data_IF_386433372498
#
_entry.id   IF_386433372498
#
_cell.length_a   1.000
_cell.length_b   1.000
_cell.length_c   1.000
_cell.angle_alpha   90.00
_cell.angle_beta   90.00
_cell.angle_gamma   90.00
#
_symmetry.space_group_name_H-M   'P 1'
#
loop_
_entity.id
_entity.type
_entity.pdbx_description
1 polymer ?
#
# COMPACT_ATOMS: atom_id res chain seq x y z
N UNK A 1 12.53 56.85 66.26
CA UNK A 1 13.43 58.14 65.52
C UNK A 1 13.05 58.55 65.25
N UNK A 2 13.06 59.90 65.59
CA UNK A 2 12.36 61.29 65.22
C UNK A 2 13.29 61.93 64.28
N UNK A 3 12.54 62.64 63.56
CA UNK A 3 13.34 64.53 63.16
C UNK A 3 12.03 64.86 62.26
N UNK A 4 11.10 65.49 62.41
CA UNK A 4 10.82 67.44 62.24
C UNK A 4 10.75 67.85 60.42
N UNK A 5 9.66 68.02 60.23
CA UNK A 5 8.91 69.71 60.32
C UNK A 5 9.90 70.33 58.88
N UNK A 6 9.70 71.14 58.24
CA UNK A 6 8.59 72.03 57.98
C UNK A 6 8.31 72.90 57.22
N UNK A 7 6.96 73.72 57.00
CA UNK A 7 6.45 74.32 55.70
C UNK A 7 6.79 76.07 55.36
N UNK A 8 6.90 76.84 54.55
CA UNK A 8 6.23 77.97 55.12
C UNK A 8 5.04 78.40 53.43
N UNK A 9 4.13 78.53 54.01
CA UNK A 9 3.26 79.59 52.80
C UNK A 9 3.69 80.67 52.83
N UNK A 10 2.92 81.82 52.18
CA UNK A 10 1.76 82.19 51.79
C UNK A 10 1.26 82.98 50.72
N UNK A 11 -0.52 83.40 50.99
CA UNK A 11 -1.19 84.03 50.17
C UNK A 11 -0.61 85.21 49.62
N UNK A 12 -1.33 85.83 48.29
CA UNK A 12 -2.24 86.89 48.07
C UNK A 12 -2.65 86.96 46.75
N UNK A 13 -3.86 88.27 46.26
CA UNK A 13 -5.06 87.90 45.62
C UNK A 13 -5.41 88.61 44.66
N UNK A 14 -6.27 88.19 43.76
CA UNK A 14 -7.06 88.37 42.55
C UNK A 14 -7.04 90.02 41.62
N UNK A 15 -7.15 89.97 40.58
CA UNK A 15 -7.75 90.72 39.49
C UNK A 15 -7.45 90.42 38.21
N UNK A 16 -7.40 90.61 37.02
CA UNK A 16 -9.32 90.71 36.51
C UNK A 16 -8.85 90.55 35.06
N UNK A 17 -10.28 90.35 34.36
CA UNK A 17 -10.34 89.75 32.70
C UNK A 17 -10.43 91.52 32.13
N UNK A 18 -9.43 91.49 30.73
CA UNK A 18 -10.10 92.35 29.60
C UNK A 18 -8.99 92.91 28.64
N UNK A 19 -8.64 93.09 27.37
CA UNK A 19 -10.07 92.69 26.34
C UNK A 19 -9.38 91.70 24.93
N UNK A 20 -10.15 91.62 24.10
CA UNK A 20 -9.48 90.79 23.27
C UNK A 20 -9.07 91.77 21.71
N UNK A 21 -8.29 91.31 21.54
CA UNK A 21 -7.44 91.51 20.11
C UNK A 21 -7.91 90.75 18.97
N UNK A 22 -8.06 91.17 17.78
CA UNK A 22 -8.78 90.88 16.49
C UNK A 22 -8.31 89.46 15.45
N UNK A 23 -8.69 88.72 14.58
CA UNK A 23 -8.37 87.64 14.38
C UNK A 23 -7.55 88.03 13.12
N UNK A 24 -6.17 87.40 13.01
CA UNK A 24 -5.63 87.09 11.53
C UNK A 24 -6.34 85.76 10.42
N UNK A 25 -6.18 86.04 9.35
CA UNK A 25 -6.79 84.92 9.13
C UNK A 25 -5.80 83.93 8.59
N UNK A 26 -6.56 82.50 8.56
CA UNK A 26 -5.90 81.09 8.62
C UNK A 26 -4.64 80.89 7.02
N UNK A 27 -3.47 80.54 7.51
CA UNK A 27 -2.23 80.58 6.84
C UNK A 27 -2.42 78.72 6.96
N UNK A 28 -2.42 77.92 6.11
CA UNK A 28 -1.49 77.03 6.06
C UNK A 28 -1.40 75.40 6.82
N UNK A 29 -1.79 74.43 6.14
CA UNK A 29 -1.25 73.32 6.35
C UNK A 29 -1.07 72.67 7.97
N UNK A 30 -1.89 71.71 8.02
CA UNK A 30 -1.37 69.88 7.81
C UNK A 30 -2.12 69.03 8.18
N UNK A 31 -1.61 68.09 7.19
CA UNK A 31 -1.72 66.47 7.59
C UNK A 31 -2.74 65.38 7.73
N UNK A 32 -2.56 64.30 6.98
CA UNK A 32 -2.47 63.18 7.48
C UNK A 32 -3.79 62.69 8.08
N UNK A 33 -4.61 61.89 7.36
CA UNK A 33 -5.61 60.72 7.88
C UNK A 33 -5.21 59.25 7.19
N UNK A 34 -3.93 59.01 7.81
CA UNK A 34 -4.08 57.45 7.81
C UNK A 34 -5.27 56.37 7.63
N UNK A 35 -5.35 56.01 6.90
CA UNK A 35 -6.61 54.36 6.83
C UNK A 35 -6.12 53.13 6.52
N UNK A 36 -4.41 53.16 7.32
CA UNK A 36 -4.23 51.63 7.47
C UNK A 36 -5.16 50.85 8.44
N UNK A 37 -5.90 49.58 7.86
CA UNK A 37 -6.73 48.99 7.95
C UNK A 37 -7.42 47.91 7.33
N UNK A 38 -6.63 46.36 6.99
CA UNK A 38 -7.14 45.10 6.33
C UNK A 38 -8.25 44.90 4.78
N UNK A 39 -9.06 46.28 4.51
CA UNK A 39 -9.56 46.48 3.34
C UNK A 39 -8.69 46.79 2.00
N UNK A 40 -7.57 47.01 2.43
CA UNK A 40 -6.94 46.94 1.30
C UNK A 40 -6.52 45.85 0.52
N UNK A 41 -6.10 44.98 1.12
CA UNK A 41 -5.85 43.53 0.74
C UNK A 41 -6.78 42.79 -0.22
N UNK A 42 -7.90 43.39 -0.18
CA UNK A 42 -9.30 42.73 -1.46
C UNK A 42 -9.34 43.24 -2.78
N UNK A 43 -8.34 44.65 -2.31
CA UNK A 43 -8.84 45.78 -3.95
C UNK A 43 -7.45 45.29 -5.00
N UNK A 44 -6.30 44.19 -4.18
CA UNK A 44 -5.53 43.58 -5.03
C UNK A 44 -5.42 43.34 -6.58
N UNK A 45 -6.53 42.32 -6.76
CA UNK A 45 -6.84 41.74 -7.84
C UNK A 45 -6.80 42.91 -9.32
N UNK A 46 -8.20 43.83 -8.46
CA UNK A 46 -8.57 44.93 -9.69
C UNK A 46 -7.69 45.80 -10.36
N UNK A 47 -6.82 46.47 -9.77
CA UNK A 47 -5.75 47.37 -10.13
C UNK A 47 -4.30 46.49 -10.91
N UNK A 48 -4.02 45.62 -10.22
CA UNK A 48 -2.86 44.60 -11.21
C UNK A 48 -3.76 44.27 -12.79
N UNK A 49 -4.75 43.82 -12.91
CA UNK A 49 -5.85 43.63 -14.17
C UNK A 49 -5.52 45.02 -15.55
N UNK A 50 -5.77 45.94 -14.87
CA UNK A 50 -6.04 47.37 -15.18
C UNK A 50 -4.12 47.80 -16.04
N UNK A 51 -3.79 47.47 -14.75
CA UNK A 51 -2.09 48.08 -15.11
C UNK A 51 -1.63 46.91 -16.12
N UNK A 52 -1.86 45.95 -16.01
CA UNK A 52 -1.12 44.72 -16.82
C UNK A 52 -1.94 45.00 -18.48
N UNK A 53 -3.41 45.25 -18.47
CA UNK A 53 -3.86 45.95 -19.90
C UNK A 53 -3.59 47.04 -20.31
N UNK A 54 -2.99 48.55 -19.67
CA UNK A 54 -2.18 49.42 -20.01
C UNK A 54 -0.76 49.06 -20.57
N UNK A 55 -0.16 48.34 -19.65
CA UNK A 55 1.10 48.16 -20.47
C UNK A 55 1.04 47.19 -21.72
N UNK A 56 0.15 46.05 -21.71
CA UNK A 56 -0.18 44.79 -23.26
C UNK A 56 -0.59 46.36 -24.44
N UNK A 57 -0.89 47.87 -23.90
CA UNK A 57 -1.12 48.49 -25.09
C UNK A 57 0.37 49.10 -26.36
N UNK A 58 1.30 48.26 -25.04
CA UNK A 58 2.95 49.60 -25.78
C UNK A 58 3.57 48.10 -26.38
N UNK A 59 3.99 48.32 -27.13
CA UNK A 59 5.07 47.40 -27.79
C UNK A 59 6.28 46.42 -26.91
N UNK A 60 6.53 47.01 -25.39
CA UNK A 60 7.23 46.80 -24.51
C UNK A 60 6.51 46.08 -23.28
N UNK A 61 5.57 46.45 -23.18
CA UNK A 61 4.59 46.19 -22.08
C UNK A 61 3.80 44.67 -23.31
N UNK A 62 3.61 44.41 -24.02
CA UNK A 62 3.37 42.80 -24.59
C UNK A 62 4.46 41.84 -24.35
N UNK A 63 5.79 42.29 -24.43
CA UNK A 63 6.92 41.32 -23.97
C UNK A 63 6.85 41.11 -22.40
N UNK A 64 6.77 42.40 -22.28
CA UNK A 64 6.81 42.05 -20.31
C UNK A 64 5.64 41.55 -19.60
N UNK A 65 4.55 41.61 -20.29
CA UNK A 65 3.36 40.36 -20.04
C UNK A 65 3.28 38.77 -20.19
N UNK A 66 4.52 38.55 -21.64
CA UNK A 66 4.39 37.52 -22.20
C UNK A 66 5.21 36.82 -20.58
N UNK A 67 6.90 37.57 -20.89
CA UNK A 67 7.53 37.21 -19.77
C UNK A 67 7.34 36.57 -18.38
N UNK A 68 6.11 37.53 -18.00
CA UNK A 68 5.34 37.01 -16.72
C UNK A 68 4.39 36.02 -16.56
N UNK A 69 3.97 35.60 -17.97
CA UNK A 69 3.12 34.52 -17.93
C UNK A 69 3.65 33.47 -18.61
N UNK A 70 4.63 33.52 -19.02
CA UNK A 70 5.69 32.30 -19.03
C UNK A 70 6.28 31.97 -18.02
N UNK A 71 6.59 32.66 -16.75
CA UNK A 71 7.45 32.32 -15.69
C UNK A 71 6.92 32.01 -15.29
N UNK A 72 5.60 32.53 -14.88
CA UNK A 72 4.25 32.12 -14.05
C UNK A 72 4.37 30.46 -14.41
N UNK A 73 3.74 30.39 -15.39
CA UNK A 73 3.84 28.86 -16.06
C UNK A 73 4.73 28.14 -15.96
N UNK A 74 5.35 28.06 -16.13
CA UNK A 74 6.56 27.29 -15.71
C UNK A 74 6.61 27.14 -14.50
N UNK A 75 6.98 28.20 -13.16
CA UNK A 75 6.75 27.86 -11.87
C UNK A 75 5.17 27.14 -11.34
N UNK A 76 4.42 26.94 -12.19
CA UNK A 76 3.07 26.53 -11.72
C UNK A 76 3.21 25.17 -12.13
N UNK A 77 3.82 24.82 -13.54
CA UNK A 77 4.42 23.47 -13.96
C UNK A 77 4.75 23.12 -12.74
N UNK A 78 6.10 23.43 -12.79
CA UNK A 78 6.88 23.08 -12.04
C UNK A 78 6.52 22.53 -10.75
N UNK A 79 5.87 23.20 -10.12
CA UNK A 79 5.28 23.52 -8.56
C UNK A 79 3.99 21.83 -9.06
N UNK A 80 3.62 22.09 -9.65
CA UNK A 80 2.43 20.77 -9.97
C UNK A 80 3.11 19.52 -10.46
N UNK A 81 3.98 19.59 -11.16
CA UNK A 81 4.61 18.18 -11.57
C UNK A 81 5.26 18.00 -9.98
N UNK A 82 6.43 18.51 -9.61
CA UNK A 82 7.01 18.42 -8.04
C UNK A 82 5.96 18.19 -6.87
N UNK A 83 4.91 18.70 -7.06
CA UNK A 83 3.79 17.80 -5.75
C UNK A 83 3.27 16.98 -6.50
N UNK A 84 2.64 16.62 -7.82
CA UNK A 84 2.43 15.12 -7.98
C UNK A 84 3.16 14.18 -8.18
N UNK A 85 4.28 14.13 -8.16
CA UNK A 85 5.93 13.31 -7.78
C UNK A 85 5.89 13.37 -6.10
N UNK A 86 5.72 14.32 -5.30
CA UNK A 86 5.66 14.53 -3.75
C UNK A 86 4.82 13.56 -3.18
N UNK A 87 3.22 13.56 -3.41
CA UNK A 87 2.43 13.16 -3.18
C UNK A 87 2.33 12.04 -3.55
N UNK A 88 2.97 11.47 -4.70
CA UNK A 88 3.11 10.01 -5.33
C UNK A 88 4.13 8.92 -3.99
N UNK A 89 4.81 9.82 -3.62
CA UNK A 89 6.07 9.15 -2.63
C UNK A 89 5.58 9.07 -1.40
N UNK A 90 5.00 10.35 -0.58
CA UNK A 90 4.51 10.24 0.51
C UNK A 90 3.26 8.93 0.50
N UNK A 91 2.40 8.86 -0.81
CA UNK A 91 0.98 7.42 -1.00
C UNK A 91 2.09 6.55 -0.75
N UNK A 92 2.55 6.14 -1.67
CA UNK A 92 3.51 4.67 -1.91
C UNK A 92 4.01 4.66 -0.52
N UNK A 93 4.61 5.38 0.41
CA UNK A 93 5.65 5.13 1.57
C UNK A 93 4.14 4.77 2.41
N UNK A 94 3.47 5.66 2.74
CA UNK A 94 1.51 4.89 3.67
C UNK A 94 1.39 3.78 2.82
N UNK A 95 1.82 3.38 1.46
CA UNK A 95 0.94 2.24 1.55
C UNK A 95 2.23 0.86 1.96
N UNK A 96 3.19 1.06 1.79
CA UNK A 96 4.15 0.05 2.31
C UNK A 96 4.27 0.07 3.84
N UNK A 97 3.97 1.26 4.54
CA UNK A 97 4.61 1.38 6.02
C UNK A 97 3.46 0.63 6.65
N UNK A 98 2.32 1.04 6.58
CA UNK A 98 1.16 0.65 7.42
C UNK A 98 0.12 -0.35 6.50
N UNK A 99 -0.20 -0.73 5.14
CA UNK A 99 -1.20 -1.61 4.62
C UNK A 99 -0.72 -2.96 4.48
N UNK A 100 0.56 -3.00 3.63
CA UNK A 100 1.50 -3.93 2.77
C UNK A 100 1.65 -4.85 4.55
N UNK A 101 1.52 -4.43 5.51
CA UNK A 101 1.78 -5.57 6.90
C UNK A 101 0.58 -5.49 7.02
N UNK A 102 -0.65 -4.90 7.19
CA UNK A 102 -1.86 -5.57 7.68
C UNK A 102 -2.29 -6.95 6.48
N UNK A 103 -2.13 -6.39 5.50
CA UNK A 103 -2.54 -7.61 4.54
C UNK A 103 -1.67 -9.01 4.72
N UNK A 104 -0.29 -8.41 5.05
CA UNK A 104 0.32 -9.47 5.08
C UNK A 104 0.04 -10.51 6.89
N UNK A 105 -0.56 -9.30 7.85
CA UNK A 105 -1.26 -10.23 9.12
C UNK A 105 -2.56 -11.15 8.62
N UNK A 106 -3.45 -10.59 7.45
CA UNK A 106 -4.49 -11.19 8.04
C UNK A 106 -3.89 -12.57 6.90
N UNK A 107 -3.33 -12.52 6.07
CA UNK A 107 -2.96 -13.74 5.16
C UNK A 107 -2.26 -14.60 6.42
N UNK A 108 -1.37 -14.20 7.58
CA UNK A 108 -0.33 -15.03 8.74
C UNK A 108 -1.77 -15.38 9.21
N UNK A 109 -2.76 -14.97 9.82
CA UNK A 109 -4.05 -15.19 10.55
C UNK A 109 -4.82 -16.80 9.88
N UNK A 110 -4.69 -16.61 8.45
CA UNK A 110 -5.50 -17.87 7.67
C UNK A 110 -4.66 -18.90 8.07
N UNK A 111 -3.27 -18.42 7.42
CA UNK A 111 -2.11 -19.72 7.21
C UNK A 111 -2.20 -20.51 9.04
N UNK A 112 -2.20 -19.58 9.91
CA UNK A 112 -1.66 -20.13 11.31
C UNK A 112 -3.25 -20.87 11.72
N UNK A 113 -3.98 -20.72 10.99
CA UNK A 113 -5.19 -21.22 11.84
C UNK A 113 -5.36 -22.36 10.99
N UNK A 114 -5.12 -22.71 9.62
CA UNK A 114 -5.14 -23.88 8.78
C UNK A 114 -4.11 -24.85 9.26
N UNK A 115 -2.66 -24.38 9.67
CA UNK A 115 -2.30 -25.54 10.19
C UNK A 115 -2.17 -26.02 11.70
N UNK A 116 -3.09 -25.11 12.25
CA UNK A 116 -3.19 -25.37 13.81
C UNK A 116 -4.27 -26.80 13.43
N UNK A 117 -5.19 -26.44 12.82
CA UNK A 117 -6.63 -27.71 12.60
C UNK A 117 -5.45 -28.98 11.80
N UNK A 118 -4.69 -29.12 11.34
CA UNK A 118 -4.55 -30.07 10.79
C UNK A 118 -3.39 -30.41 11.29
N UNK A 119 -2.90 -29.54 12.20
CA UNK A 119 -1.74 -30.63 12.93
C UNK A 119 -2.39 -30.41 14.39
N UNK A 120 -3.44 -30.55 15.03
CA UNK A 120 -4.63 -30.87 16.26
C UNK A 120 -4.85 -32.51 15.59
N UNK A 121 -5.04 -32.27 14.46
CA UNK A 121 -5.82 -33.58 13.58
C UNK A 121 -4.86 -34.74 13.16
N UNK A 122 -3.80 -33.98 13.33
CA UNK A 122 -2.22 -35.29 13.56
C UNK A 122 -2.19 -35.45 14.23
N UNK A 123 -2.25 -34.63 15.24
CA UNK A 123 -1.90 -35.57 17.22
C UNK A 123 -3.11 -35.78 17.56
N UNK A 124 -3.95 -35.76 17.05
CA UNK A 124 -5.13 -36.64 17.71
C UNK A 124 -5.11 -37.92 17.11
N UNK A 125 -4.68 -38.56 16.23
CA UNK A 125 -4.19 -40.23 14.97
C UNK A 125 -3.13 -40.49 16.08
N UNK A 126 -2.54 -40.04 16.56
CA UNK A 126 -1.45 -40.61 17.79
C UNK A 126 -2.07 -41.26 18.98
N UNK A 127 -2.00 -42.36 19.59
CA UNK A 127 -2.94 -43.64 20.21
C UNK A 127 -1.61 -43.10 21.47
N UNK A 128 -2.51 -43.00 22.92
CA UNK A 128 -1.17 -42.30 23.68
C UNK A 128 -1.06 -41.53 23.95
N UNK A 129 0.09 -41.01 24.29
CA UNK A 129 0.64 -39.67 24.87
C UNK A 129 0.79 -39.27 23.08
N UNK A 130 0.31 -37.78 23.11
CA UNK A 130 0.75 -36.83 21.91
C UNK A 130 1.85 -36.48 22.02
N UNK A 131 2.59 -36.27 20.46
CA UNK A 131 3.98 -36.22 20.43
C UNK A 131 3.95 -34.92 20.51
N UNK A 132 5.27 -34.53 21.46
CA UNK A 132 5.50 -32.95 21.71
C UNK A 132 5.90 -31.75 20.97
N UNK A 133 6.44 -32.26 19.77
CA UNK A 133 6.49 -31.67 18.37
C UNK A 133 5.37 -31.08 18.20
N UNK A 134 4.30 -32.07 17.46
CA UNK A 134 2.61 -31.75 17.41
C UNK A 134 2.26 -30.67 18.24
N UNK A 135 2.30 -30.84 19.54
CA UNK A 135 1.50 -30.09 20.44
C UNK A 135 2.40 -28.57 20.52
N UNK A 136 3.78 -28.54 20.03
CA UNK A 136 4.23 -26.96 19.87
C UNK A 136 4.29 -26.37 18.65
N UNK A 137 3.90 -26.91 17.56
CA UNK A 137 3.31 -26.71 16.49
C UNK A 137 2.12 -25.82 16.99
N UNK A 138 1.16 -26.86 17.40
CA UNK A 138 0.24 -26.47 17.24
C UNK A 138 -0.36 -25.53 18.41
N UNK A 139 0.38 -24.99 19.73
CA UNK A 139 0.67 -23.98 20.10
C UNK A 139 1.26 -23.03 19.45
N UNK A 140 2.09 -22.91 18.90
CA UNK A 140 2.83 -21.93 18.08
C UNK A 140 1.97 -21.36 17.44
N UNK A 141 1.27 -21.91 16.75
CA UNK A 141 0.37 -21.63 15.22
C UNK A 141 -0.99 -20.63 16.22
N UNK A 142 -1.49 -21.54 16.98
CA UNK A 142 -2.64 -20.24 18.11
C UNK A 142 -2.00 -18.89 18.22
N UNK A 143 -0.94 -19.11 19.00
CA UNK A 143 -0.21 -17.73 19.12
C UNK A 143 0.00 -16.97 18.49
N UNK A 144 0.75 -17.46 16.62
CA UNK A 144 0.83 -16.45 15.82
C UNK A 144 -0.32 -16.15 15.52
N UNK A 145 -1.64 -17.03 15.29
CA UNK A 145 -2.43 -16.32 14.56
C UNK A 145 -3.01 -15.23 15.65
N UNK A 146 -2.95 -15.52 17.07
CA UNK A 146 -3.69 -14.47 17.72
C UNK A 146 -2.99 -13.34 18.05
N UNK A 147 -1.33 -13.33 17.46
CA UNK A 147 -0.98 -12.01 17.51
C UNK A 147 -0.99 -11.18 16.35
N UNK A 148 -1.60 -11.87 14.82
CA UNK A 148 -1.63 -11.32 13.56
C UNK A 148 -3.05 -11.39 13.54
N UNK A 149 -4.33 -11.52 14.56
CA UNK A 149 -5.42 -11.16 14.29
C UNK A 149 -5.34 -9.55 15.14
N UNK A 150 -4.59 -9.51 16.42
CA UNK A 150 -4.67 -8.42 16.77
C UNK A 150 -3.88 -7.33 15.85
N UNK A 151 -2.86 -7.50 15.25
CA UNK A 151 -2.54 -6.78 14.10
C UNK A 151 -3.34 -6.16 13.26
N UNK A 152 -4.39 -6.98 12.59
CA UNK A 152 -5.16 -6.91 11.53
C UNK A 152 -6.35 -6.39 12.16
N UNK A 153 -6.93 -6.29 13.38
CA UNK A 153 -7.62 -5.93 14.30
C UNK A 153 -7.50 -4.55 14.45
N UNK A 154 -6.16 -3.94 14.60
CA UNK A 154 -5.87 -2.45 15.06
C UNK A 154 -6.09 -1.63 14.14
N UNK A 155 -5.76 -1.82 12.72
CA UNK A 155 -6.30 -0.81 12.01
C UNK A 155 -7.97 -1.07 11.05
N UNK A 156 -8.72 -2.09 11.89
CA UNK A 156 -9.72 -2.13 11.56
C UNK A 156 -11.13 -0.89 11.67
N UNK A 157 -10.70 -0.20 12.54
CA UNK A 157 -11.49 1.48 12.85
C UNK A 157 -11.80 2.10 11.74
N UNK A 158 -10.91 1.93 11.02
CA UNK A 158 -11.23 3.06 9.58
C UNK A 158 -11.52 1.97 8.63
N UNK A 159 -11.54 1.23 8.64
CA UNK A 159 -12.57 0.15 7.65
C UNK A 159 -13.99 -0.49 8.26
N UNK A 160 -14.96 0.01 8.06
CA UNK A 160 -16.12 -0.57 8.17
C UNK A 160 -16.54 -2.12 7.90
N UNK A 161 -15.69 -2.81 7.24
CA UNK A 161 -16.01 -3.47 6.22
C UNK A 161 -14.86 -4.81 7.09
N UNK A 162 -13.91 -4.77 7.63
CA UNK A 162 -13.58 -5.67 8.05
C UNK A 162 -13.28 -5.75 10.26
N UNK A 163 -14.32 -5.19 10.45
CA UNK A 163 -14.92 -5.18 11.71
C UNK A 163 -15.86 -6.58 12.09
N UNK A 164 -16.74 -6.91 10.93
CA UNK A 164 -16.97 -8.55 10.42
C UNK A 164 -16.21 -9.99 10.41
N UNK A 165 -15.48 -10.09 9.90
CA UNK A 165 -14.40 -11.03 9.67
C UNK A 165 -14.00 -10.84 11.12
N UNK A 166 -13.08 -10.20 11.65
CA UNK A 166 -12.68 -10.40 12.79
C UNK A 166 -13.06 -10.37 14.44
N UNK A 167 -14.70 -9.46 14.13
CA UNK A 167 -15.42 -10.13 15.73
C UNK A 167 -15.58 -12.06 15.59
N UNK A 168 -15.96 -12.45 14.12
CA UNK A 168 -16.14 -13.67 14.07
C UNK A 168 -14.89 -14.60 14.88
N UNK A 169 -13.62 -13.90 14.20
CA UNK A 169 -12.39 -14.52 14.24
C UNK A 169 -12.24 -14.43 15.91
N UNK A 170 -12.56 -13.55 16.51
CA UNK A 170 -12.50 -13.30 18.23
C UNK A 170 -13.18 -14.04 19.17
N UNK A 171 -14.48 -13.83 18.68
CA UNK A 171 -15.60 -15.33 19.16
C UNK A 171 -15.65 -16.27 19.30
N UNK A 172 -14.95 -17.04 17.66
CA UNK A 172 -14.82 -18.30 17.72
C UNK A 172 -13.65 -19.40 17.93
N UNK A 173 -12.17 -18.11 17.51
CA UNK A 173 -11.19 -18.95 18.57
C UNK A 173 -10.94 -19.74 19.15
N UNK A 174 -11.48 -18.79 20.71
CA UNK A 174 -11.60 -19.60 21.96
C UNK A 174 -12.35 -20.66 22.21
N UNK A 175 -13.73 -21.10 20.65
CA UNK A 175 -14.25 -22.11 21.23
C UNK A 175 -13.85 -22.85 20.96
N UNK A 176 -13.36 -22.79 19.56
CA UNK A 176 -12.14 -23.75 18.56
C UNK A 176 -11.04 -24.48 19.93
N UNK A 177 -10.40 -23.57 20.32
CA UNK A 177 -9.70 -24.06 20.87
C UNK A 177 -9.74 -25.27 22.17
N UNK A 178 -11.19 -24.43 22.60
CA UNK A 178 -11.80 -25.49 23.70
C UNK A 178 -12.37 -26.07 23.53
N UNK A 179 -12.72 -27.09 22.31
CA UNK A 179 -13.16 -28.11 21.47
C UNK A 179 -11.69 -28.99 21.06
N UNK A 180 -11.08 -28.43 20.98
CA UNK A 180 -9.42 -29.05 20.56
C UNK A 180 -8.86 -30.02 22.05
N UNK A 181 -8.74 -28.79 22.70
CA UNK A 181 -8.18 -29.39 24.11
C UNK A 181 -9.35 -30.39 25.30
N UNK A 182 -10.97 -30.14 25.03
CA UNK A 182 -11.77 -31.16 25.34
C UNK A 182 -11.80 -32.39 24.18
N UNK A 183 -11.00 -32.33 23.23
CA UNK A 183 -10.81 -33.67 22.37
C UNK A 183 -9.65 -34.37 22.99
N UNK A 184 -8.57 -33.55 22.91
CA UNK A 184 -7.56 -34.00 23.76
C UNK A 184 -7.28 -34.63 24.93
N UNK A 185 -8.07 -33.85 25.83
CA UNK A 185 -8.08 -34.68 26.93
C UNK A 185 -9.08 -35.96 27.26
N UNK A 186 -9.92 -36.40 26.47
CA UNK A 186 -10.78 -37.57 26.30
C UNK A 186 -9.69 -38.10 25.40
N UNK A 187 -9.08 -37.88 24.00
CA UNK A 187 -7.68 -39.07 23.35
C UNK A 187 -7.06 -39.66 24.55
N UNK A 188 -6.78 -38.84 25.37
CA UNK A 188 -5.77 -39.39 26.80
C UNK A 188 -6.38 -40.10 27.71
N UNK A 189 -7.30 -40.00 28.02
CA UNK A 189 -8.81 -41.04 28.63
C UNK A 189 -8.63 -42.47 27.76
N UNK A 190 -8.63 -42.57 26.70
CA UNK A 190 -9.07 -43.39 25.48
C UNK A 190 -10.43 -43.54 25.44
N UNK A 191 -11.50 -42.10 25.22
CA UNK A 191 -12.77 -42.33 25.01
C UNK A 191 -13.02 -41.70 23.55
N UNK A 192 -14.12 -42.62 23.36
CA UNK A 192 -14.26 -42.36 21.89
C UNK A 192 -14.53 -40.52 21.31
N UNK A 193 -15.31 -40.15 22.39
CA UNK A 193 -16.04 -39.22 22.41
C UNK A 193 -15.19 -38.10 21.77
N UNK A 194 -13.75 -38.03 22.37
CA UNK A 194 -12.55 -37.25 21.74
C UNK A 194 -12.99 -36.95 20.15
N UNK A 195 -12.78 -38.00 19.22
CA UNK A 195 -13.43 -37.86 17.92
C UNK A 195 -14.20 -36.89 17.56
N UNK A 196 -15.18 -36.99 18.26
CA UNK A 196 -16.56 -36.00 18.44
C UNK A 196 -16.24 -34.58 18.44
N UNK A 197 -15.53 -34.55 19.47
CA UNK A 197 -15.26 -33.24 19.61
C UNK A 197 -13.73 -32.57 18.71
N UNK A 198 -13.09 -33.51 18.13
CA UNK A 198 -12.42 -32.95 17.34
C UNK A 198 -12.78 -32.26 15.89
N UNK A 199 -13.77 -33.22 15.31
CA UNK A 199 -14.45 -33.62 14.25
C UNK A 199 -15.54 -31.83 14.24
N UNK A 200 -16.17 -31.61 15.28
CA UNK A 200 -16.97 -30.75 16.30
C UNK A 200 -15.80 -28.90 15.95
N UNK A 201 -14.24 -29.06 16.08
CA UNK A 201 -13.64 -28.33 16.41
C UNK A 201 -12.96 -27.97 14.68
N UNK A 202 -12.66 -29.24 13.78
CA UNK A 202 -12.65 -28.78 12.59
C UNK A 202 -13.82 -28.44 11.64
N UNK A 203 -14.72 -28.95 12.23
CA UNK A 203 -15.68 -27.73 11.29
C UNK A 203 -16.26 -26.78 11.53
N UNK A 204 -15.54 -26.05 13.04
CA UNK A 204 -15.79 -25.08 13.47
C UNK A 204 -14.89 -24.10 12.33
N UNK A 205 -13.62 -24.44 12.44
CA UNK A 205 -12.90 -23.86 11.50
C UNK A 205 -12.83 -23.88 10.59
N UNK A 206 -13.53 -24.97 9.72
CA UNK A 206 -13.46 -25.15 8.05
C UNK A 206 -15.26 -24.09 7.87
N UNK A 207 -16.03 -23.93 8.34
CA UNK A 207 -17.67 -23.48 8.46
C UNK A 207 -17.68 -22.16 8.88
N UNK A 208 -16.76 -21.64 9.35
CA UNK A 208 -16.57 -19.94 10.53
C UNK A 208 -15.42 -19.45 9.94
N UNK A 209 -14.58 -20.03 10.74
CA UNK A 209 -12.86 -19.37 11.21
C UNK A 209 -12.61 -19.12 9.68
N UNK A 210 -11.79 -20.15 9.13
CA UNK A 210 -11.33 -19.75 7.53
C UNK A 210 -11.75 -18.99 7.07
N UNK A 211 -13.23 -19.05 6.67
CA UNK A 211 -14.01 -18.46 5.66
C UNK A 211 -13.49 -17.28 6.03
N UNK A 212 -13.82 -16.23 7.86
CA UNK A 212 -13.67 -15.46 8.31
C UNK A 212 -12.39 -15.00 7.58
N UNK A 213 -11.25 -15.68 7.80
CA UNK A 213 -9.64 -15.26 7.73
C UNK A 213 -9.93 -15.06 6.34
N UNK A 214 -9.99 -15.55 5.49
CA UNK A 214 -10.54 -15.82 4.32
C UNK A 214 -11.17 -14.20 3.44
N UNK A 215 -12.19 -13.58 4.29
CA UNK A 215 -12.84 -12.70 4.12
C UNK A 215 -11.91 -11.12 4.62
N UNK A 216 -11.37 -11.50 5.69
CA UNK A 216 -10.99 -11.01 6.47
C UNK A 216 -9.81 -10.05 5.29
N UNK A 217 -8.58 -10.78 4.80
CA UNK A 217 -7.52 -11.01 3.78
C UNK A 217 -8.15 -10.51 2.23
N UNK A 218 -9.41 -10.72 1.76
CA UNK A 218 -9.74 -10.38 0.56
C UNK A 218 -10.01 -8.44 0.94
N UNK A 219 -10.92 -8.05 2.30
CA UNK A 219 -11.12 -7.13 2.18
C UNK A 219 -9.82 -6.05 2.41
N UNK A 220 -8.84 -6.22 2.75
CA UNK A 220 -7.44 -5.89 3.23
C UNK A 220 -6.54 -5.65 1.98
N UNK A 221 -7.04 -6.76 1.14
CA UNK A 221 -6.39 -6.49 -0.18
C UNK A 221 -7.13 -5.47 -1.65
N UNK A 222 -7.95 -5.74 -1.36
CA UNK A 222 -9.11 -4.96 -2.21
C UNK A 222 -8.90 -3.74 -1.77
N UNK A 223 -8.72 -2.98 -0.44
CA UNK A 223 -8.28 -1.57 -0.17
C UNK A 223 -6.75 -1.38 -0.34
N UNK A 224 -5.56 -2.54 -0.14
CA UNK A 224 -4.19 -2.43 -1.17
C UNK A 224 -4.34 -1.72 -1.95
N UNK A 225 -5.33 -2.32 -3.52
CA UNK A 225 -5.50 -2.31 -4.14
C UNK A 225 -5.83 -0.96 -4.88
N UNK A 226 -6.79 -0.75 -3.92
CA UNK A 226 -7.62 0.55 -4.16
C UNK A 226 -6.86 2.03 -3.98
N UNK A 227 -6.49 1.95 -2.70
CA UNK A 227 -5.22 3.00 -2.61
C UNK A 227 -4.32 3.04 -3.60
N UNK A 228 -3.80 1.67 -3.69
CA UNK A 228 -2.33 2.12 -4.96
C UNK A 228 -3.27 2.85 -6.12
N UNK A 229 -4.17 2.64 -6.73
CA UNK A 229 -4.97 2.84 -8.10
C UNK A 229 -5.09 4.22 -8.12
N UNK A 230 -5.36 4.44 -6.55
CA UNK A 230 -5.73 6.28 -6.12
C UNK A 230 -4.10 6.76 -6.44
N UNK A 231 -3.16 6.42 -5.63
CA UNK A 231 -1.69 6.97 -6.05
C UNK A 231 -1.21 6.72 -7.03
N UNK A 232 -1.65 6.05 -8.11
CA UNK A 232 -0.70 5.18 -9.41
C UNK A 232 -1.49 6.37 -10.88
N UNK A 233 -2.86 6.52 -10.20
CA UNK A 233 -3.44 7.37 -11.53
C UNK A 233 -2.62 8.58 -12.29
N UNK A 234 -2.98 8.39 -13.46
CA UNK A 234 -2.15 9.17 -14.61
C UNK A 234 -2.50 10.74 -14.30
N UNK A 235 -1.00 11.67 -14.14
CA UNK A 235 -1.36 12.86 -13.64
C UNK A 235 -1.53 13.95 -14.93
N UNK A 236 -3.30 13.94 -15.09
CA UNK A 236 -3.55 14.43 -16.11
C UNK A 236 -2.95 16.42 -15.59
N UNK A 237 -3.40 16.66 -15.02
CA UNK A 237 -3.15 18.06 -14.25
C UNK A 237 -1.92 18.49 -14.73
N UNK A 238 -0.62 17.80 -14.41
CA UNK A 238 0.95 17.97 -14.66
C UNK A 238 0.85 18.00 -15.70
N UNK A 239 0.71 16.97 -16.68
CA UNK A 239 0.69 16.90 -18.48
C UNK A 239 0.34 18.15 -18.75
N UNK A 240 -1.38 18.34 -18.84
CA UNK A 240 -2.02 19.54 -19.72
C UNK A 240 -0.55 20.53 -18.95
N UNK A 241 -0.34 21.00 -17.60
CA UNK A 241 0.06 22.32 -17.62
C UNK A 241 2.00 22.11 -18.41
N UNK A 242 2.49 21.02 -18.27
CA UNK A 242 3.77 21.32 -19.37
C UNK A 242 3.56 21.32 -20.89
N UNK A 243 2.45 20.13 -21.29
CA UNK A 243 2.05 20.75 -22.52
C UNK A 243 1.53 22.16 -22.73
N UNK A 244 0.95 23.08 -22.27
CA UNK A 244 0.40 24.69 -22.44
C UNK A 244 1.85 25.04 -22.10
N UNK A 245 2.71 24.87 -21.69
CA UNK A 245 4.02 25.66 -21.47
C UNK A 245 4.45 25.35 -22.70
N UNK A 246 4.89 24.25 -23.13
CA UNK A 246 5.35 23.94 -24.46
C UNK A 246 4.93 24.89 -25.40
N UNK A 247 3.65 24.75 -25.56
CA UNK A 247 2.99 25.76 -26.48
C UNK A 247 2.96 26.95 -26.62
N UNK A 248 3.34 27.86 -25.25
CA UNK A 248 3.36 29.12 -25.04
C UNK A 248 4.68 29.28 -25.49
N UNK A 249 5.64 28.50 -24.95
CA UNK A 249 7.61 29.45 -25.37
C UNK A 249 7.45 28.75 -26.95
N UNK A 250 6.75 28.19 -27.53
CA UNK A 250 6.57 28.04 -29.05
C UNK A 250 5.94 29.39 -29.85
N UNK A 251 4.82 29.63 -29.55
CA UNK A 251 4.26 30.70 -29.89
C UNK A 251 4.97 31.99 -29.71
N UNK A 252 5.25 31.72 -28.49
CA UNK A 252 6.39 33.42 -27.98
C UNK A 252 7.74 33.07 -28.98
N UNK A 253 8.33 32.41 -29.41
CA UNK A 253 9.26 32.36 -30.28
C UNK A 253 8.94 32.53 -31.38
N UNK A 254 8.08 32.31 -32.16
CA UNK A 254 7.22 32.32 -33.51
C UNK A 254 6.78 33.72 -33.82
N UNK A 255 6.56 34.09 -32.29
CA UNK A 255 5.82 35.90 -31.88
C UNK A 255 7.26 37.05 -32.17
N UNK A 256 8.23 36.58 -31.43
CA UNK A 256 9.45 37.32 -31.70
C UNK A 256 10.10 36.97 -33.10
N UNK A 257 10.33 35.83 -33.51
CA UNK A 257 10.78 35.84 -34.95
C UNK A 257 10.30 36.74 -35.90
N UNK A 258 9.33 36.33 -35.84
CA UNK A 258 8.53 36.93 -37.11
C UNK A 258 7.90 39.03 -36.72
N UNK A 259 8.52 39.03 -35.39
CA UNK A 259 8.65 40.92 -35.36
C UNK A 259 10.02 41.46 -35.46
N UNK A 260 11.10 40.62 -35.26
CA UNK A 260 12.08 40.71 -35.00
C UNK A 260 13.37 40.14 -36.19
N UNK A 261 12.73 39.60 -37.40
CA UNK A 261 13.77 38.89 -37.88
C UNK A 261 14.74 38.20 -37.88
N UNK A 262 15.37 37.40 -36.36
CA UNK A 262 16.46 36.94 -35.81
C UNK A 262 15.51 35.85 -35.52
N UNK A 263 16.13 34.60 -35.61
CA UNK A 263 15.85 33.66 -36.01
C UNK A 263 16.08 32.43 -34.72
N UNK A 264 17.02 33.09 -33.59
CA UNK A 264 17.12 32.25 -32.39
C UNK A 264 17.31 33.00 -31.11
N UNK A 265 16.49 33.23 -29.85
CA UNK A 265 16.51 33.95 -28.80
C UNK A 265 17.40 32.45 -27.73
N UNK A 266 18.55 33.04 -27.44
CA UNK A 266 19.38 31.79 -26.70
C UNK A 266 18.19 31.69 -25.33
N UNK A 267 17.95 32.65 -24.34
CA UNK A 267 17.40 31.98 -23.22
C UNK A 267 16.04 31.63 -23.60
N UNK A 268 15.17 31.82 -24.97
CA UNK A 268 14.16 31.30 -24.99
C UNK A 268 14.23 29.72 -25.38
N UNK A 269 15.71 29.67 -25.68
CA UNK A 269 16.10 28.49 -26.56
C UNK A 269 16.49 27.32 -25.12
N UNK A 270 17.08 28.08 -23.97
CA UNK A 270 17.49 27.37 -22.98
C UNK A 270 15.63 26.88 -21.63
N UNK A 271 15.33 27.98 -21.99
CA UNK A 271 14.09 27.15 -21.41
C UNK A 271 13.23 26.22 -22.12
N UNK A 272 13.25 26.31 -23.61
CA UNK A 272 12.51 25.34 -24.64
C UNK A 272 13.27 23.77 -24.01
N UNK A 273 14.70 24.21 -23.93
CA UNK A 273 15.51 22.54 -23.64
C UNK A 273 15.25 22.04 -22.12
N UNK A 274 14.85 22.87 -21.17
CA UNK A 274 15.17 23.02 -20.09
C UNK A 274 13.47 21.97 -19.90
N UNK A 275 12.53 22.40 -20.48
CA UNK A 275 10.96 21.80 -20.51
C UNK A 275 10.73 20.77 -20.88
N UNK A 276 11.72 20.20 -22.28
CA UNK A 276 12.08 19.25 -22.66
C UNK A 276 12.64 17.94 -22.14
N UNK A 277 13.51 18.25 -21.50
CA UNK A 277 14.51 17.52 -20.93
C UNK A 277 13.53 17.26 -19.57
N UNK A 278 12.62 18.23 -19.13
CA UNK A 278 11.65 17.92 -18.24
C UNK A 278 10.82 16.20 -18.69
N UNK A 279 9.92 16.77 -19.63
CA UNK A 279 9.30 16.24 -20.59
C UNK A 279 9.66 14.42 -20.44
N UNK A 280 11.13 14.51 -21.28
CA UNK A 280 11.66 13.33 -21.52
C UNK A 280 12.33 12.46 -20.07
N UNK A 281 12.70 12.85 -19.14
CA UNK A 281 12.93 12.62 -17.82
C UNK A 281 11.20 12.23 -17.08
N UNK A 282 10.56 12.84 -17.22
CA UNK A 282 9.13 12.69 -16.40
C UNK A 282 8.65 11.39 -17.14
N UNK A 283 8.92 11.31 -18.88
CA UNK A 283 8.57 9.93 -19.69
C UNK A 283 9.29 9.05 -19.55
N UNK A 284 10.27 9.15 -19.08
CA UNK A 284 11.26 7.85 -19.44
C UNK A 284 11.32 7.36 -17.43
N UNK A 285 10.64 8.05 -16.34
CA UNK A 285 10.15 7.94 -15.40
C UNK A 285 8.91 7.01 -15.61
N UNK A 286 7.98 7.39 -16.21
CA UNK A 286 6.85 6.74 -16.42
C UNK A 286 6.73 5.36 -16.85
N UNK A 287 7.93 5.66 -17.96
CA UNK A 287 8.11 4.39 -18.69
C UNK A 287 8.49 2.92 -17.76
N UNK A 288 9.70 3.71 -16.95
CA UNK A 288 10.36 3.08 -16.24
C UNK A 288 9.77 2.69 -15.13
N UNK A 289 8.56 3.44 -15.04
CA UNK A 289 7.59 3.05 -13.31
C UNK A 289 6.99 1.92 -14.27
N UNK A 290 5.95 2.44 -15.34
CA UNK A 290 5.32 1.39 -16.30
C UNK A 290 5.92 0.13 -16.47
N UNK A 291 6.85 -0.29 -16.76
CA UNK A 291 7.35 -1.67 -17.06
C UNK A 291 7.89 -2.10 -15.68
N UNK A 292 8.38 -1.61 -14.65
CA UNK A 292 8.81 -2.18 -13.51
C UNK A 292 7.18 -2.33 -12.58
N UNK A 293 6.46 -1.65 -12.71
CA UNK A 293 5.38 -1.60 -11.61
C UNK A 293 4.22 -2.53 -12.37
N UNK A 294 4.03 -2.07 -14.24
CA UNK A 294 3.03 -3.02 -14.89
C UNK A 294 2.88 -4.43 -14.98
N UNK A 295 4.13 -4.58 -14.83
CA UNK A 295 4.71 -6.02 -15.16
C UNK A 295 3.99 -6.78 -13.60
N UNK A 296 4.57 -6.26 -12.67
CA UNK A 296 4.08 -6.43 -10.96
C UNK A 296 2.78 -6.74 -10.67
N UNK A 297 1.77 -5.52 -10.86
CA UNK A 297 0.98 -5.33 -10.66
C UNK A 297 -0.35 -6.48 -11.16
N UNK A 298 -0.51 -6.42 -12.32
CA UNK A 298 -1.34 -7.73 -12.90
C UNK A 298 -1.02 -8.77 -12.67
N UNK A 299 0.20 -8.97 -12.51
CA UNK A 299 1.13 -11.05 -12.63
C UNK A 299 1.54 -10.98 -11.11
N UNK A 300 2.35 -9.97 -10.58
CA UNK A 300 3.05 -10.64 -8.96
C UNK A 300 1.75 -10.47 -8.20
N UNK A 301 0.77 -9.87 -7.77
CA UNK A 301 -0.19 -9.67 -7.07
C UNK A 301 -0.88 -11.25 -7.36
N UNK A 302 -1.12 -11.46 -8.45
CA UNK A 302 -2.26 -12.40 -8.71
C UNK A 302 -1.58 -13.83 -8.63
N UNK A 303 0.01 -13.83 -9.13
CA UNK A 303 0.95 -14.71 -9.01
C UNK A 303 1.03 -15.42 -6.97
N UNK A 304 0.95 -14.65 -6.39
CA UNK A 304 0.85 -14.94 -5.07
C UNK A 304 -0.61 -15.22 -4.71
N UNK A 305 -1.72 -14.71 -5.03
CA UNK A 305 -2.96 -15.44 -4.90
C UNK A 305 -2.97 -16.86 -4.89
N UNK A 306 -3.05 -16.74 -6.19
CA UNK A 306 -2.79 -18.47 -6.85
C UNK A 306 -1.90 -19.40 -6.00
N UNK A 307 -0.94 -18.97 -5.56
CA UNK A 307 0.01 -19.77 -4.33
C UNK A 307 -0.80 -20.25 -3.14
N UNK A 308 -1.22 -19.01 -2.51
CA UNK A 308 -1.68 -19.22 -1.32
C UNK A 308 -2.91 -19.51 -1.50
N UNK A 309 -4.01 -19.77 -2.56
CA UNK A 309 -5.15 -20.43 -2.87
C UNK A 309 -5.23 -21.85 -3.11
N UNK A 310 -3.67 -22.58 -3.94
CA UNK A 310 -3.05 -23.54 -3.78
C UNK A 310 -2.62 -24.53 -1.97
N UNK A 311 -2.16 -23.48 -1.10
CA UNK A 311 -1.94 -24.14 -0.19
C UNK A 311 -2.76 -24.34 0.61
N UNK A 312 -3.61 -23.14 0.31
CA UNK A 312 -5.35 -23.43 1.03
C UNK A 312 -5.73 -24.82 0.70
N UNK A 313 -5.83 -25.32 -0.21
CA UNK A 313 -6.60 -26.48 -0.89
C UNK A 313 -5.72 -27.62 -0.56
N UNK A 314 -4.51 -27.79 -0.36
CA UNK A 314 -3.67 -28.68 0.10
C UNK A 314 -3.68 -28.56 1.37
N UNK A 315 -3.98 -27.32 2.35
CA UNK A 315 -4.10 -28.08 3.91
C UNK A 315 -5.13 -28.14 4.08
N UNK A 316 -6.58 -28.18 3.48
CA UNK A 316 -8.13 -28.34 3.38
C UNK A 316 -8.10 -30.34 3.26
N UNK A 317 -7.09 -30.34 1.94
CA UNK A 317 -7.27 -31.75 1.77
C UNK A 317 -6.66 -32.42 3.04
N UNK A 318 -5.24 -32.13 3.40
CA UNK A 318 -4.37 -32.72 4.73
C UNK A 318 -5.03 -32.86 5.95
N UNK A 319 -6.25 -31.75 6.16
CA UNK A 319 -7.22 -31.97 7.21
C UNK A 319 -8.20 -33.14 7.09
N UNK A 320 -9.32 -32.95 5.65
CA UNK A 320 -9.88 -34.51 5.30
C UNK A 320 -9.27 -35.71 5.17
N UNK A 321 -8.27 -35.89 5.07
CA UNK A 321 -6.73 -37.30 4.73
C UNK A 321 -7.21 -37.40 6.37
N UNK A 322 -6.51 -36.80 7.58
CA UNK A 322 -6.47 -37.10 8.59
C UNK A 322 -7.76 -37.55 9.41
N UNK A 323 -8.58 -36.30 9.19
CA UNK A 323 -10.29 -36.91 9.34
C UNK A 323 -10.96 -38.15 9.03
N UNK A 324 -10.58 -38.44 7.80
CA UNK A 324 -11.02 -40.10 7.04
C UNK A 324 -10.60 -40.90 8.36
N UNK A 325 -9.34 -41.01 8.85
CA UNK A 325 -8.69 -42.04 9.77
C UNK A 325 -9.89 -42.05 11.27
N UNK A 326 -9.73 -40.62 11.58
CA UNK A 326 -10.33 -40.19 12.94
C UNK A 326 -11.93 -40.31 12.72
N UNK A 327 -12.50 -40.73 11.60
CA UNK A 327 -13.73 -41.22 11.72
C UNK A 327 -14.47 -42.45 11.81
N UNK A 328 -13.21 -43.50 11.62
CA UNK A 328 -13.49 -44.57 12.25
C UNK A 328 -14.24 -45.54 11.20
N UNK A 329 -14.37 -45.40 9.90
CA UNK A 329 -15.67 -45.69 9.27
C UNK A 329 -16.50 -45.10 9.01
N UNK A 330 -16.87 -43.68 9.31
CA UNK A 330 -17.64 -42.71 9.15
C UNK A 330 -16.77 -41.56 8.05
N UNK A 331 -15.52 -42.18 7.16
CA UNK A 331 -14.80 -41.03 6.72
C UNK A 331 -14.99 -40.76 5.51
N UNK A 332 -16.62 -41.16 4.78
CA UNK A 332 -16.60 -41.57 3.43
C UNK A 332 -16.90 -39.66 2.48
N UNK A 333 -17.37 -38.61 3.79
CA UNK A 333 -17.81 -37.09 3.17
C UNK A 333 -15.87 -36.90 3.32
N UNK A 334 -15.14 -37.04 4.32
CA UNK A 334 -13.73 -36.48 4.16
C UNK A 334 -13.10 -37.36 3.08
N UNK A 335 -13.10 -38.17 2.55
CA UNK A 335 -12.60 -38.67 1.43
C UNK A 335 -13.14 -38.54 0.03
N UNK A 336 -14.51 -37.76 -0.47
CA UNK A 336 -15.15 -37.20 -0.90
C UNK A 336 -14.66 -35.42 -1.20
N UNK A 337 -14.20 -34.43 0.12
CA UNK A 337 -13.90 -33.75 0.20
C UNK A 337 -12.10 -33.45 0.00
N UNK A 338 -11.39 -34.26 0.33
CA UNK A 338 -10.03 -34.28 -0.23
C UNK A 338 -10.42 -34.74 -1.57
N UNK A 339 -10.74 -35.58 -2.54
CA UNK A 339 -10.45 -35.71 -3.97
C UNK A 339 -11.41 -34.31 -4.69
N UNK A 340 -12.04 -33.25 -4.12
CA UNK A 340 -12.29 -32.37 -4.50
C UNK A 340 -11.29 -31.15 -4.98
N UNK A 341 -10.69 -31.02 -3.05
CA UNK A 341 -9.24 -30.29 -2.96
C UNK A 341 -8.57 -31.08 -4.11
N UNK A 342 -7.93 -32.47 -3.90
CA UNK A 342 -6.90 -32.46 -4.68
C UNK A 342 -7.30 -31.95 -5.94
N UNK A 343 -8.27 -32.11 -6.74
CA UNK A 343 -8.17 -31.47 -8.05
C UNK A 343 -8.41 -30.18 -8.37
N UNK A 344 -8.90 -29.52 -7.42
CA UNK A 344 -8.48 -28.15 -6.96
C UNK A 344 -7.44 -27.72 -7.10
N UNK A 345 -6.02 -28.37 -6.40
CA UNK A 345 -5.12 -28.20 -6.20
C UNK A 345 -4.44 -28.92 -7.46
N UNK A 346 -4.56 -29.73 -8.20
CA UNK A 346 -3.41 -30.10 -9.22
C UNK A 346 -4.10 -30.93 -10.54
N UNK A 347 -5.29 -30.31 -10.26
CA UNK A 347 -6.20 -30.94 -12.01
C UNK A 347 -6.49 -32.40 -11.10
N UNK A 348 -7.28 -33.30 -11.83
CA UNK A 348 -7.25 -34.67 -12.30
C UNK A 348 -6.49 -35.23 -12.81
N UNK A 349 -5.16 -34.64 -13.64
CA UNK A 349 -4.08 -35.01 -14.23
C UNK A 349 -2.95 -34.75 -12.95
N UNK A 350 -3.30 -34.51 -11.86
CA UNK A 350 -2.39 -34.00 -10.97
C UNK A 350 -0.72 -32.94 -12.22
N UNK A 351 -1.48 -32.19 -13.04
CA UNK A 351 -0.52 -31.35 -13.47
C UNK A 351 -1.24 -29.94 -13.81
N UNK A 352 -2.71 -29.99 -13.17
CA UNK A 352 -3.58 -28.78 -13.79
C UNK A 352 -3.64 -28.27 -12.44
N UNK A 353 -5.57 -27.36 -12.44
CA UNK A 353 -5.67 -26.85 -11.38
C UNK A 353 -4.62 -25.91 -10.80
N UNK A 354 -4.69 -25.32 -9.67
CA UNK A 354 -3.84 -24.33 -9.01
C UNK A 354 -2.36 -24.13 -9.03
N UNK A 355 -1.87 -25.27 -9.19
CA UNK A 355 -0.29 -25.61 -9.52
C UNK A 355 -0.38 -25.96 -10.87
N UNK A 356 -1.18 -25.89 -11.90
CA UNK A 356 -0.92 -26.02 -13.21
C UNK A 356 -1.11 -24.20 -13.50
N UNK A 357 -1.96 -23.75 -13.14
CA UNK A 357 -2.40 -22.05 -12.89
C UNK A 357 -0.83 -21.29 -12.31
N UNK A 358 -0.58 -21.95 -11.38
CA UNK A 358 0.81 -21.45 -11.06
C UNK A 358 2.28 -21.07 -11.67
N UNK A 359 2.08 -22.81 -12.30
CA UNK A 359 3.50 -22.86 -13.19
C UNK A 359 2.96 -22.59 -14.39
N UNK A 360 2.25 -21.36 -15.21
CA UNK A 360 2.16 -21.00 -15.97
C UNK A 360 2.04 -19.23 -15.71
N UNK A 361 1.90 -18.93 -14.75
CA UNK A 361 2.31 -17.49 -14.66
C UNK A 361 3.20 -17.63 -13.94
N UNK A 362 4.20 -18.33 -12.86
CA UNK A 362 5.86 -18.55 -12.39
C UNK A 362 6.57 -19.38 -13.17
N UNK A 363 6.94 -18.63 -14.83
CA UNK A 363 7.57 -19.58 -15.39
C UNK A 363 9.18 -19.13 -15.37
N UNK A 364 9.57 -18.12 -14.60
CA UNK A 364 11.19 -18.02 -14.60
C UNK A 364 11.12 -17.96 -12.90
N UNK A 365 12.79 -17.98 -12.84
CA UNK A 365 13.13 -17.37 -11.48
C UNK A 365 13.22 -18.26 -10.37
N UNK A 366 13.59 -18.33 -9.06
CA UNK A 366 13.39 -18.86 -8.16
C UNK A 366 11.71 -19.27 -7.97
N UNK A 367 11.29 -18.85 -7.90
CA UNK A 367 9.42 -19.06 -7.48
C UNK A 367 9.03 -20.92 -8.76
N UNK A 368 9.83 -20.20 -9.80
CA UNK A 368 9.40 -21.71 -10.88
C UNK A 368 9.30 -22.63 -10.35
N UNK A 369 11.01 -22.85 -9.37
CA UNK A 369 11.55 -24.36 -8.93
C UNK A 369 10.54 -24.64 -8.13
N UNK A 370 10.12 -23.54 -7.18
CA UNK A 370 9.52 -24.02 -6.04
C UNK A 370 8.15 -24.44 -6.54
N UNK A 371 7.30 -23.80 -7.31
CA UNK A 371 5.97 -24.43 -7.88
C UNK A 371 6.45 -25.76 -9.07
N UNK A 372 7.71 -26.23 -9.19
CA UNK A 372 7.69 -27.89 -10.01
C UNK A 372 8.18 -28.66 -8.50
N UNK A 373 8.71 -28.26 -7.48
CA UNK A 373 8.81 -29.06 -6.21
C UNK A 373 7.59 -28.88 -5.87
N UNK A 374 6.74 -28.21 -5.67
CA UNK A 374 5.41 -28.16 -5.13
C UNK A 374 4.56 -29.16 -5.75
N UNK A 375 4.75 -28.97 -6.98
CA UNK A 375 3.62 -30.09 -7.98
C UNK A 375 4.52 -31.35 -7.97
N UNK A 376 5.19 -31.29 -7.76
CA UNK A 376 6.02 -33.09 -7.58
C UNK A 376 5.87 -33.45 -6.28
N UNK A 377 5.96 -32.66 -4.84
CA UNK A 377 5.63 -33.04 -3.55
C UNK A 377 4.02 -33.31 -3.47
N UNK A 378 3.28 -32.18 -3.85
CA UNK A 378 1.75 -33.10 -4.33
C UNK A 378 1.54 -34.38 -4.99
N UNK A 379 1.81 -34.49 -5.75
CA UNK A 379 1.86 -36.18 -6.48
C UNK A 379 2.07 -36.80 -5.56
N UNK A 380 3.53 -36.78 -5.24
CA UNK A 380 3.94 -37.90 -3.89
C UNK A 380 2.73 -38.21 -2.80
N UNK A 381 2.44 -36.95 -2.37
CA UNK A 381 1.35 -37.11 -1.16
C UNK A 381 0.14 -37.59 -2.10
N UNK A 382 -0.16 -37.49 -2.79
CA UNK A 382 -1.87 -38.48 -3.44
C UNK A 382 -1.57 -39.77 -3.74
N UNK A 383 0.03 -40.20 -3.72
CA UNK A 383 0.06 -41.57 -3.81
C UNK A 383 0.38 -42.09 -2.26
N UNK A 384 1.11 -41.52 -1.27
CA UNK A 384 1.28 -41.70 -0.24
C UNK A 384 -0.48 -41.85 0.69
N UNK A 385 -1.61 -40.71 0.08
CA UNK A 385 -2.75 -40.80 0.62
C UNK A 385 -3.60 -41.96 0.27
N UNK A 386 -3.43 -42.55 -1.41
CA UNK A 386 -3.90 -44.05 -1.84
C UNK A 386 -3.51 -44.81 -1.15
N UNK A 387 -2.19 -45.04 -0.48
CA UNK A 387 -1.63 -46.05 0.30
C UNK A 387 -2.63 -46.10 1.87
N UNK A 388 -2.24 -44.97 2.59
CA UNK A 388 -2.91 -45.10 3.89
C UNK A 388 -4.71 -45.15 3.80
N UNK A 389 -5.25 -44.88 2.76
CA UNK A 389 -6.69 -45.14 2.32
C UNK A 389 -6.83 -46.70 1.96
N UNK A 390 -5.71 -47.64 1.28
CA UNK A 390 -5.90 -48.88 0.88
C UNK A 390 -5.53 -49.72 2.23
N UNK A 391 -4.67 -49.17 3.11
CA UNK A 391 -4.61 -49.70 4.69
C UNK A 391 -5.72 -49.51 5.32
N UNK A 392 -6.53 -48.37 5.31
CA UNK A 392 -7.38 -48.41 6.34
C UNK A 392 -8.86 -49.24 5.59
N UNK A 393 -8.69 -49.10 4.42
CA UNK A 393 -9.74 -50.28 3.78
C UNK A 393 -9.83 -51.51 3.93
N UNK A 394 -8.58 -51.96 3.84
CA UNK A 394 -8.25 -53.63 4.14
C UNK A 394 -8.08 -53.74 6.03
N UNK A 395 -8.74 -53.55 6.70
CA UNK A 395 -8.42 -53.23 7.77
C UNK A 395 -6.93 -52.84 8.71
N UNK A 396 -6.19 -52.59 8.54
CA UNK A 396 -4.58 -52.03 8.83
C UNK A 396 -5.22 -50.67 8.81
N UNK A 397 -5.63 -50.55 10.21
CA UNK A 397 -5.75 -49.23 10.72
C UNK A 397 -4.52 -48.59 11.50
N UNK A 398 -3.30 -49.36 12.16
CA UNK A 398 -2.30 -48.87 13.15
C UNK A 398 -1.55 -48.68 11.85
N UNK A 399 -1.30 -49.44 10.32
CA UNK A 399 -0.38 -49.03 9.53
C UNK A 399 -0.96 -47.95 8.86
N UNK A 400 -2.58 -47.82 8.56
CA UNK A 400 -2.74 -46.65 7.66
C UNK A 400 -2.42 -44.99 8.59
N UNK A 401 -2.62 -45.51 10.37
CA UNK A 401 -2.66 -44.22 10.91
C UNK A 401 -0.94 -43.86 11.42
N UNK A 402 0.29 -44.71 10.93
CA UNK A 402 1.94 -45.09 11.11
C UNK A 402 2.01 -44.45 9.86
N UNK A 403 1.55 -44.81 9.01
CA UNK A 403 1.43 -44.20 7.57
C UNK A 403 1.28 -42.78 7.63
N UNK A 404 0.10 -42.17 7.83
CA UNK A 404 -0.45 -41.14 7.59
C UNK A 404 0.21 -40.20 8.64
N UNK A 405 0.96 -40.27 10.22
CA UNK A 405 1.01 -39.42 10.86
C UNK A 405 2.97 -39.11 10.90
N UNK A 406 3.12 -40.44 11.03
CA UNK A 406 4.88 -40.29 11.73
C UNK A 406 5.96 -39.82 10.44
N UNK A 407 6.15 -38.62 11.23
CA UNK A 407 7.17 -37.73 10.65
C UNK A 407 8.20 -38.20 10.19
N UNK A 408 8.95 -39.42 10.54
CA UNK A 408 9.81 -39.90 10.48
C UNK A 408 9.85 -41.22 9.07
N UNK A 409 8.80 -41.38 8.42
CA UNK A 409 8.34 -42.00 7.83
C UNK A 409 8.74 -41.52 6.48
N UNK A 410 9.89 -41.74 6.11
CA UNK A 410 9.81 -40.97 4.65
C UNK A 410 9.52 -41.39 3.53
N UNK A 411 8.19 -42.25 2.95
CA UNK A 411 7.73 -42.56 2.36
C UNK A 411 6.23 -42.52 2.61
N UNK A 412 6.09 -41.39 3.93
CA UNK A 412 4.63 -41.54 4.83
C UNK A 412 3.70 -40.62 4.10
N UNK A 413 2.52 -40.29 4.34
CA UNK A 413 2.05 -38.92 4.08
C UNK A 413 2.36 -37.83 4.84
N UNK A 414 2.42 -37.69 5.94
CA UNK A 414 3.04 -36.82 6.75
C UNK A 414 4.41 -35.89 5.99
N UNK A 415 5.46 -36.85 5.70
CA UNK A 415 6.65 -36.08 5.21
C UNK A 415 6.36 -35.31 3.61
N UNK A 416 5.51 -36.38 3.11
CA UNK A 416 5.20 -36.00 1.87
C UNK A 416 4.39 -34.56 1.55
N UNK A 417 3.49 -34.49 2.45
CA UNK A 417 2.55 -32.96 2.83
C UNK A 417 3.32 -32.16 3.41
N UNK A 418 4.31 -32.39 3.79
CA UNK A 418 5.46 -31.42 4.53
C UNK A 418 6.12 -30.46 3.32
N UNK A 419 6.47 -31.68 3.09
CA UNK A 419 7.44 -30.77 1.77
C UNK A 419 6.51 -30.37 0.42
N UNK A 420 5.16 -30.33 0.20
CA UNK A 420 4.45 -30.00 -0.57
C UNK A 420 4.14 -27.93 0.23
N UNK A 421 3.76 -28.35 1.71
CA UNK A 421 3.57 -27.20 2.29
C UNK A 421 4.93 -26.29 2.43
N UNK A 422 5.68 -26.99 2.66
CA UNK A 422 7.44 -26.01 2.62
C UNK A 422 7.57 -25.51 0.91
N UNK A 423 7.31 -26.40 -0.27
CA UNK A 423 7.43 -25.40 -1.32
C UNK A 423 6.27 -24.71 -1.39
N UNK A 424 5.46 -24.91 -1.45
CA UNK A 424 4.26 -23.73 -1.39
C UNK A 424 4.89 -22.35 -0.56
N UNK A 425 5.11 -22.73 0.63
CA UNK A 425 5.18 -21.41 1.47
C UNK A 425 6.68 -20.53 0.48
N UNK A 426 7.75 -21.43 0.58
CA UNK A 426 8.68 -21.12 -0.23
C UNK A 426 8.60 -20.14 -1.32
N UNK A 427 7.46 -20.86 -2.32
CA UNK A 427 7.41 -20.16 -3.59
C UNK A 427 6.35 -18.65 -3.00
N UNK A 428 5.46 -19.17 -2.46
CA UNK A 428 5.03 -17.39 -1.44
C UNK A 428 5.73 -16.45 -1.15
N UNK A 429 6.59 -16.32 -0.46
CA UNK A 429 8.05 -15.83 0.66
C UNK A 429 8.63 -15.49 -1.26
N UNK A 430 9.03 -16.29 -2.01
CA UNK A 430 9.65 -15.86 -3.03
C UNK A 430 8.90 -14.54 -4.03
N UNK A 431 7.79 -14.99 -4.42
CA UNK A 431 6.92 -14.38 -4.77
C UNK A 431 6.80 -12.42 -4.04
N UNK A 432 6.62 -12.93 -2.81
CA UNK A 432 6.46 -11.77 -1.82
C UNK A 432 7.57 -10.67 -1.95
N UNK A 433 9.07 -11.38 -2.25
CA UNK A 433 10.28 -10.67 -1.95
C UNK A 433 10.20 -9.97 -3.37
N UNK A 434 10.37 -10.63 -4.39
CA UNK A 434 10.17 -10.20 -5.38
C UNK A 434 9.43 -9.09 -6.20
N UNK A 435 7.96 -8.80 -5.57
CA UNK A 435 7.37 -7.82 -5.44
C UNK A 435 7.23 -6.60 -4.40
N UNK A 436 8.36 -6.90 -3.57
CA UNK A 436 8.87 -5.94 -2.37
C UNK A 436 10.24 -4.83 -2.96
N UNK A 437 11.29 -6.21 -3.99
CA UNK A 437 11.90 -5.55 -4.90
C UNK A 437 11.64 -4.66 -5.83
N UNK A 438 10.83 -4.90 -7.04
CA UNK A 438 10.61 -4.62 -7.66
C UNK A 438 9.17 -3.28 -7.48
N UNK A 439 8.85 -3.54 -6.11
CA UNK A 439 8.23 -1.79 -5.30
C UNK A 439 9.74 -0.85 -4.91
N UNK A 440 10.37 -1.54 -4.11
CA UNK A 440 11.33 -0.71 -3.78
C UNK A 440 13.05 -0.34 -5.18
N UNK A 441 12.96 -0.93 -6.06
CA UNK A 441 13.36 -0.50 -7.05
C UNK A 441 13.07 0.59 -7.74
N UNK A 442 11.65 0.38 -7.77
CA UNK A 442 11.03 1.73 -8.80
C UNK A 442 10.78 2.43 -7.51
N UNK A 443 10.92 2.93 -6.95
CA UNK A 443 10.94 3.73 -5.48
C UNK A 443 12.69 5.07 -5.74
N UNK A 444 13.30 3.68 -5.79
CA UNK A 444 14.87 4.61 -5.73
C UNK A 444 14.97 5.26 -7.17
N UNK A 445 14.38 4.85 -8.39
CA UNK A 445 14.26 5.37 -9.75
C UNK A 445 13.76 6.86 -9.49
N UNK A 446 12.59 7.12 -8.34
CA UNK A 446 11.90 7.92 -8.69
C UNK A 446 12.59 9.46 -7.74
N UNK A 447 13.10 8.99 -6.50
CA UNK A 447 13.89 9.98 -5.59
C UNK A 447 14.61 11.45 -6.20
N UNK A 448 14.90 11.43 -7.08
CA UNK A 448 16.05 12.09 -7.63
C UNK A 448 14.93 13.09 -8.92
N UNK A 449 13.55 12.44 -8.84
CA UNK A 449 12.99 13.19 -10.05
C UNK A 449 12.30 14.46 -9.58
N UNK A 450 11.94 14.35 -8.15
CA UNK A 450 10.92 15.70 -7.38
C UNK A 450 11.68 16.89 -7.55
N UNK A 451 13.39 16.40 -7.08
CA UNK A 451 14.45 17.57 -6.94
C UNK A 451 15.09 18.17 -8.09
N UNK A 452 14.86 17.18 -9.37
CA UNK A 452 15.25 17.60 -10.85
C UNK A 452 14.33 17.98 -11.43
N UNK A 453 13.16 18.05 -11.58
CA UNK A 453 12.12 18.78 -12.17
C UNK A 453 12.11 19.92 -11.59
N UNK A 454 12.11 20.30 -9.94
CA UNK A 454 11.82 21.77 -9.45
C UNK A 454 13.41 22.13 -10.05
N UNK A 455 14.50 21.73 -10.19
CA UNK A 455 15.43 22.46 -10.68
C UNK A 455 15.60 23.11 -12.60
N UNK A 456 14.70 22.09 -12.74
CA UNK A 456 14.64 22.16 -14.28
C UNK A 456 13.51 23.43 -14.48
N UNK A 457 12.64 23.47 -13.88
CA UNK A 457 11.39 24.71 -13.51
C UNK A 457 12.04 26.08 -13.29
N UNK A 458 13.12 26.07 -12.33
CA UNK A 458 14.17 27.00 -12.22
C UNK A 458 14.77 28.02 -13.13
N UNK A 459 15.62 26.48 -13.86
CA UNK A 459 16.05 26.91 -14.98
C UNK A 459 15.24 27.62 -16.26
N UNK A 460 14.16 26.85 -16.41
CA UNK A 460 13.00 27.66 -17.55
C UNK A 460 13.07 28.81 -17.34
N UNK A 461 12.32 29.36 -16.07
CA UNK A 461 12.18 30.62 -15.61
C UNK A 461 12.95 31.58 -15.83
N UNK A 462 14.51 31.02 -15.30
CA UNK A 462 15.46 32.03 -15.73
C UNK A 462 15.83 32.11 -17.17
N UNK A 463 15.90 31.25 -17.78
CA UNK A 463 16.03 31.37 -19.32
C UNK A 463 15.06 32.27 -19.95
N UNK A 464 13.51 32.44 -19.63
CA UNK A 464 12.61 32.98 -19.87
C UNK A 464 12.96 34.65 -19.81
N UNK A 465 13.25 34.57 -18.39
CA UNK A 465 13.90 35.69 -18.01
C UNK A 465 14.98 36.73 -18.80
N UNK A 466 15.76 36.36 -18.90
CA UNK A 466 17.01 36.29 -19.94
C UNK A 466 16.72 36.94 -20.59
N UNK A 467 16.49 35.72 -21.74
CA UNK A 467 15.74 36.00 -23.18
C UNK A 467 15.41 37.32 -23.29
N UNK A 468 13.99 37.39 -22.67
CA UNK A 468 13.04 38.81 -22.85
C UNK A 468 14.31 40.44 -22.42
N UNK A 469 14.35 40.19 -21.57
CA UNK A 469 15.44 41.07 -20.49
C UNK A 469 16.19 41.42 -21.88
N UNK A 470 17.00 41.13 -22.66
CA UNK A 470 18.07 41.12 -23.72
C UNK A 470 17.48 42.09 -24.53
N UNK A 471 15.84 41.52 -24.85
CA UNK A 471 15.46 42.14 -26.09
C UNK A 471 14.37 43.56 -25.66
N UNK A 472 14.40 43.50 -24.26
CA UNK A 472 14.12 44.89 -23.41
C UNK A 472 15.24 45.90 -23.41
N UNK A 473 16.35 45.51 -23.65
CA UNK A 473 17.63 46.66 -23.60
C UNK A 473 17.74 47.47 -24.97
N UNK A 474 17.23 46.56 -26.06
CA UNK A 474 17.33 46.76 -27.26
C UNK A 474 16.63 47.97 -27.66
N UNK A 475 15.63 48.28 -26.85
CA UNK A 475 14.26 49.07 -27.41
C UNK A 475 14.63 50.73 -26.51
N UNK A 476 15.44 50.30 -25.41
CA UNK A 476 15.95 51.53 -24.80
C UNK A 476 17.36 52.03 -25.42
#
# INVERSE_FOLDING_TARGET
MTSTATAPGPTAPASGPAPPTPPPPPEGRDRAGGRSGFLGLLDLPGQGIRAIIRSAATTPGRLTVIAVGLVLLALVAGLVATLSVQNRDDTITGVIDHREPLAAASQQVYRSLSDADATAASAFLSIGTEPPELRQRYERDIAEAGAALAKAASDSGDVADAAGPVDVLNQQLPVYTGLVETARSNNRLGYPVGASYLREASELMRAKILPAAQDLYRVDTEKLIEEQDSATGFPWLATILVVALLAALVVAQIYLTRRTNRLLNVGLVVATVAVVLSLLWGAVALVVQGSLVGAGQDDGSHRVDVLVRARIAALQARADETLTLVARGDGAAYEKDFGANAVQLAGADGQGGLLGEARSLISDGDGAAKVVDATKAANDWFKAHKTVRSQDDSGQYQEAVDFAVLEDKTDGSAPAFRRLDDALQDAIDVGRQEFLDSTHSGDGALTLLAPGLALLAIVAAAGATMGIRERLREYR
#
